data_IF_982430795419
#
_entry.id   IF_982430795419
#
_cell.length_a   1.000
_cell.length_b   1.000
_cell.length_c   1.000
_cell.angle_alpha   90.00
_cell.angle_beta   90.00
_cell.angle_gamma   90.00
#
_symmetry.space_group_name_H-M   'P 1'
#
loop_
_entity.id
_entity.type
_entity.pdbx_description
1 polymer ?
#
# COMPACT_ATOMS: atom_id res chain seq x y z
N UNK A 1 -4.20 -3.88 -37.79
CA UNK A 1 -4.74 -3.52 -36.59
C UNK A 1 -3.50 -3.88 -35.73
N UNK A 2 -2.59 -3.10 -35.37
CA UNK A 2 -2.10 -3.46 -34.18
C UNK A 2 -2.44 -3.71 -32.64
N UNK A 3 -2.81 -4.83 -32.44
CA UNK A 3 -3.21 -4.98 -31.36
C UNK A 3 -2.20 -4.71 -29.79
N UNK A 4 -1.61 -3.90 -29.61
CA UNK A 4 -1.02 -3.42 -28.44
C UNK A 4 -1.01 -4.27 -27.28
N UNK A 5 0.16 -5.20 -26.68
CA UNK A 5 -0.21 -6.10 -25.90
C UNK A 5 -0.97 -4.98 -24.41
N UNK A 6 -2.01 -5.76 -24.15
CA UNK A 6 -3.17 -5.03 -22.84
C UNK A 6 -1.67 -5.55 -21.24
N UNK A 7 -1.19 -4.42 -20.86
CA UNK A 7 0.00 -4.87 -20.15
C UNK A 7 -1.05 -5.52 -19.42
N UNK A 8 -0.42 -7.10 -18.63
CA UNK A 8 -1.56 -7.63 -18.07
C UNK A 8 -0.97 -7.14 -16.52
N UNK A 9 -2.02 -6.28 -15.73
CA UNK A 9 -1.68 -5.72 -14.08
C UNK A 9 -1.58 -7.06 -13.71
N UNK A 10 -0.27 -7.25 -13.31
CA UNK A 10 0.02 -8.26 -12.61
C UNK A 10 -0.60 -8.06 -11.13
N UNK A 11 -1.51 -8.59 -9.89
CA UNK A 11 -2.44 -7.91 -8.81
C UNK A 11 -1.24 -8.55 -7.83
N UNK A 12 -1.54 -6.81 -7.26
CA UNK A 12 -0.70 -7.06 -5.75
C UNK A 12 -1.05 -8.20 -5.28
N UNK A 13 -0.15 -8.96 -5.06
CA UNK A 13 0.02 -10.40 -3.45
C UNK A 13 0.66 -9.77 -2.41
N UNK A 14 -0.10 -9.89 -0.90
CA UNK A 14 -0.12 -9.54 0.36
C UNK A 14 1.99 -9.53 0.45
N UNK A 15 2.04 -10.68 0.01
CA UNK A 15 3.51 -11.16 0.68
C UNK A 15 4.30 -10.91 -0.24
N UNK A 16 4.31 -10.14 -0.86
CA UNK A 16 5.19 -9.21 -1.80
C UNK A 16 5.28 -7.41 -1.57
N UNK A 17 4.25 -7.08 -0.45
CA UNK A 17 4.66 -5.90 0.63
C UNK A 17 5.16 -6.36 1.52
N UNK A 18 6.24 -5.03 1.70
CA UNK A 18 7.68 -4.97 2.29
C UNK A 18 7.23 -4.66 3.75
N UNK A 19 8.00 -5.09 4.76
CA UNK A 19 7.43 -4.97 6.24
C UNK A 19 8.78 -4.62 6.54
N UNK A 20 8.31 -3.29 7.30
CA UNK A 20 9.20 -2.62 8.25
C UNK A 20 9.12 -2.13 9.85
N UNK A 21 9.73 -3.43 10.08
CA UNK A 21 9.71 -3.22 11.63
C UNK A 21 10.12 -1.60 12.56
N UNK A 22 8.72 -1.15 13.29
CA UNK A 22 9.15 0.33 13.71
C UNK A 22 8.85 -0.17 15.04
N UNK A 23 9.34 0.63 15.81
CA UNK A 23 9.19 1.21 17.39
C UNK A 23 7.60 1.86 17.87
N UNK A 24 7.12 2.43 17.16
CA UNK A 24 5.78 3.09 17.26
C UNK A 24 5.09 3.39 15.79
N UNK A 25 3.78 3.80 15.61
CA UNK A 25 3.03 3.82 14.12
C UNK A 25 3.60 5.38 13.58
N UNK A 26 4.11 6.09 14.76
CA UNK A 26 4.23 7.69 14.20
C UNK A 26 5.94 7.96 13.80
N UNK A 27 6.33 6.03 13.74
CA UNK A 27 7.96 6.23 13.05
C UNK A 27 8.11 7.03 11.43
N UNK A 28 8.54 7.85 11.41
CA UNK A 28 9.01 8.37 9.86
C UNK A 28 10.05 7.45 9.00
N UNK A 29 9.73 7.22 7.90
CA UNK A 29 10.31 5.81 7.52
C UNK A 29 10.71 6.78 5.66
N UNK A 30 11.47 6.98 4.86
CA UNK A 30 11.58 7.26 3.39
C UNK A 30 10.93 5.76 2.79
N UNK A 31 9.91 6.41 2.42
CA UNK A 31 8.82 5.13 1.68
C UNK A 31 9.61 4.92 0.26
N UNK A 32 10.38 5.76 -0.36
CA UNK A 32 10.85 5.40 -1.34
C UNK A 32 11.99 3.94 -1.48
N UNK A 33 12.83 3.89 -0.05
CA UNK A 33 13.47 3.01 0.09
C UNK A 33 12.91 1.73 0.54
N UNK A 34 12.17 2.32 1.50
CA UNK A 34 11.18 1.12 2.33
C UNK A 34 10.16 -0.17 1.62
N UNK A 35 9.29 1.00 0.94
CA UNK A 35 8.38 1.03 0.55
C UNK A 35 7.86 0.41 -1.50
N UNK A 36 7.10 -0.58 -1.57
CA UNK A 36 7.17 -0.94 -3.11
C UNK A 36 6.36 -0.04 -3.67
N UNK A 37 6.61 0.25 -5.38
CA UNK A 37 5.87 1.33 -6.27
C UNK A 37 4.94 1.06 -6.68
N UNK A 38 3.54 1.58 -6.29
CA UNK A 38 2.32 1.15 -6.79
C UNK A 38 1.65 2.42 -7.52
N UNK A 39 0.42 2.06 -8.13
CA UNK A 39 -1.06 3.06 -8.74
C UNK A 39 -1.78 2.63 -7.50
N UNK A 40 -2.20 3.43 -6.80
CA UNK A 40 -3.54 3.33 -5.70
C UNK A 40 -4.58 4.56 -6.60
N UNK A 41 -5.88 4.11 -7.20
CA UNK A 41 -6.42 4.83 -7.44
C UNK A 41 -6.19 5.61 -8.75
N UNK A 42 -4.86 5.20 -9.32
CA UNK A 42 -4.67 5.45 -10.27
C UNK A 42 -3.40 6.60 -10.02
N UNK A 43 -3.13 6.77 -8.49
CA UNK A 43 -2.00 7.47 -7.78
C UNK A 43 -0.81 7.05 -7.83
N UNK A 44 0.34 7.61 -7.97
CA UNK A 44 1.34 7.09 -7.57
C UNK A 44 1.73 7.42 -6.07
N UNK A 45 2.20 5.99 -5.39
CA UNK A 45 2.61 5.67 -4.23
C UNK A 45 3.38 4.74 -3.52
N UNK A 46 3.62 4.68 -2.79
CA UNK A 46 4.31 3.20 -2.06
C UNK A 46 3.84 2.75 -0.96
N UNK A 47 3.42 2.11 -1.14
CA UNK A 47 2.84 0.91 -0.50
C UNK A 47 3.71 -0.22 0.85
N UNK A 48 3.78 -0.62 2.20
CA UNK A 48 4.48 -1.37 2.64
C UNK A 48 4.14 -1.67 4.27
N UNK A 49 3.73 -2.53 4.84
CA UNK A 49 3.68 -2.81 6.18
C UNK A 49 4.50 -2.48 7.21
N UNK A 50 3.96 -1.29 7.90
CA UNK A 50 4.73 -1.09 9.43
C UNK A 50 4.03 -2.43 10.74
N UNK A 51 5.03 -2.79 11.42
CA UNK A 51 5.30 -3.79 12.30
C UNK A 51 5.77 -3.43 13.01
N UNK A 52 5.16 -3.57 14.34
CA UNK A 52 5.45 -3.01 15.91
C UNK A 52 5.17 -4.29 16.66
N UNK A 53 6.27 -4.79 17.10
CA UNK A 53 6.19 -5.70 18.32
C UNK A 53 6.79 -4.76 19.85
N UNK A 54 5.83 -4.76 20.68
CA UNK A 54 5.26 -4.35 21.86
C UNK A 54 5.70 -5.04 23.09
N UNK A 55 6.71 -6.71 22.72
CA UNK A 55 7.08 -7.41 23.44
C UNK A 55 5.91 -8.41 23.87
N UNK A 56 4.72 -8.10 23.97
CA UNK A 56 3.45 -8.82 24.12
C UNK A 56 2.97 -9.48 22.78
N UNK A 57 2.49 -8.35 22.02
CA UNK A 57 1.27 -8.43 20.78
C UNK A 57 2.46 -7.92 19.61
N UNK A 58 2.07 -8.75 18.14
CA UNK A 58 2.62 -8.31 17.26
C UNK A 58 1.69 -7.06 16.67
N UNK A 59 1.56 -5.83 16.08
CA UNK A 59 0.53 -5.37 15.76
C UNK A 59 1.42 -5.06 14.28
N UNK A 60 0.05 -4.61 13.04
CA UNK A 60 0.56 -4.58 11.90
C UNK A 60 -0.40 -3.28 11.32
N UNK A 61 -0.13 -2.71 10.57
CA UNK A 61 -1.04 -1.67 9.83
C UNK A 61 -0.06 -1.16 8.14
N UNK A 62 -1.18 -1.79 7.43
CA UNK A 62 -0.70 -1.20 5.66
C UNK A 62 -0.53 0.35 5.70
N UNK A 63 0.67 0.96 5.45
CA UNK A 63 0.80 2.30 5.34
C UNK A 63 0.73 2.62 3.84
N UNK A 64 0.11 3.16 3.01
CA UNK A 64 0.24 3.73 1.41
C UNK A 64 0.79 5.85 1.59
N UNK A 65 1.42 5.75 1.31
CA UNK A 65 2.19 7.00 0.97
C UNK A 65 2.53 7.27 -0.40
N UNK A 66 1.50 8.35 -0.42
CA UNK A 66 0.82 8.88 -2.16
C UNK A 66 2.02 9.94 -2.54
N UNK A 67 2.31 9.93 -3.67
CA UNK A 67 3.85 10.39 -3.90
C UNK A 67 3.46 12.10 -4.00
N UNK A 68 2.59 12.63 -4.07
CA UNK A 68 1.52 13.78 -4.34
C UNK A 68 0.88 14.05 -3.08
N UNK A 69 -0.03 15.39 -2.75
CA UNK A 69 -0.89 15.92 -2.27
C UNK A 69 -2.44 15.13 -2.28
N UNK A 70 -2.78 14.33 -1.48
CA UNK A 70 -3.76 13.66 -1.58
C UNK A 70 -5.14 14.33 -0.80
N UNK A 71 -6.51 14.29 -1.89
CA UNK A 71 -7.34 14.94 -1.42
C UNK A 71 -8.38 14.51 -0.72
N UNK A 72 -8.03 13.00 0.12
CA UNK A 72 -8.24 12.66 1.14
C UNK A 72 -7.75 12.39 2.50
N UNK A 73 -6.35 12.45 1.88
CA UNK A 73 -5.38 11.87 3.15
C UNK A 73 -4.48 13.16 3.67
N UNK A 74 -4.64 13.52 4.73
CA UNK A 74 -3.92 14.59 5.01
C UNK A 74 -2.01 13.96 4.55
N UNK A 75 -1.28 14.96 4.40
CA UNK A 75 -0.10 14.90 4.23
C UNK A 75 0.15 13.47 3.15
N UNK A 76 -0.44 13.08 2.22
CA UNK A 76 -0.88 11.94 1.59
C UNK A 76 -0.36 10.49 2.37
N UNK A 77 -0.91 10.60 3.28
CA UNK A 77 -0.47 9.40 4.52
C UNK A 77 -2.08 9.00 4.83
N UNK A 78 -2.11 7.28 4.42
CA UNK A 78 -3.60 6.54 4.55
C UNK A 78 -2.42 5.25 5.64
N UNK A 79 -2.88 4.96 6.81
CA UNK A 79 -2.57 4.03 7.41
C UNK A 79 -3.68 3.09 7.85
N UNK A 80 -3.78 1.83 7.69
CA UNK A 80 -5.02 1.49 8.84
C UNK A 80 -4.75 -0.04 8.99
N UNK A 81 -5.28 -0.91 10.61
CA UNK A 81 -4.75 -1.61 10.65
C UNK A 81 -6.29 -3.18 10.33
N UNK A 82 -7.21 -2.01 9.88
CA UNK A 82 -8.15 -2.79 9.51
C UNK A 82 -8.24 -2.82 7.64
N UNK A 83 -7.94 -4.04 6.87
CA UNK A 83 -7.21 -3.74 5.70
C UNK A 83 -7.45 -5.49 5.31
N UNK A 84 -7.65 -5.64 4.23
CA UNK A 84 -7.83 -7.36 3.77
C UNK A 84 -7.88 -6.99 1.61
N UNK A 85 -6.56 -8.22 1.25
CA UNK A 85 -6.46 -8.24 -0.27
C UNK A 85 -6.60 -9.50 -0.54
N UNK A 86 -8.07 -9.78 -0.57
CA UNK A 86 -8.55 -11.20 -0.77
C UNK A 86 -8.38 -11.50 -2.15
N UNK A 87 -8.82 -10.00 -3.54
CA UNK A 87 -8.76 -10.30 -4.44
C UNK A 87 -7.49 -9.73 -5.06
N UNK A 88 -7.01 -10.25 -6.23
CA UNK A 88 -6.03 -9.19 -7.09
C UNK A 88 -6.29 -7.79 -7.54
N UNK A 89 -5.37 -7.21 -6.84
CA UNK A 89 -4.74 -5.52 -7.14
C UNK A 89 -6.28 -4.95 -6.19
N UNK A 90 -7.27 -5.18 -4.81
CA UNK A 90 -7.88 -4.70 -4.35
C UNK A 90 -7.39 -4.67 -3.20
N UNK A 91 -7.51 -3.48 -2.61
CA UNK A 91 -7.28 -3.24 -1.01
C UNK A 91 -8.57 -2.79 -0.36
N UNK A 92 -9.25 -3.69 0.28
CA UNK A 92 -10.45 -3.78 0.83
C UNK A 92 -9.92 -2.42 2.41
N UNK A 93 -10.61 -2.01 3.23
CA UNK A 93 -10.19 -1.43 3.95
C UNK A 93 -11.62 -0.98 5.08
N UNK A 94 -11.18 -0.66 6.46
CA UNK A 94 -12.34 0.13 7.33
C UNK A 94 -13.34 -1.08 7.24
N UNK A 95 -14.04 -0.20 8.05
CA UNK A 95 -15.78 -1.20 8.20
C UNK A 95 -16.80 -1.49 7.43
N UNK A 96 -17.08 -0.13 6.23
CA UNK A 96 -17.94 0.06 5.39
C UNK A 96 -17.77 -0.21 3.92
N UNK A 97 -17.12 -1.58 3.39
CA UNK A 97 -16.78 -1.96 2.42
C UNK A 97 -16.23 -1.22 1.61
N UNK A 98 -15.09 0.24 1.96
CA UNK A 98 -14.00 1.03 1.26
C UNK A 98 -13.07 -0.14 0.42
N UNK A 99 -12.91 0.02 -0.90
CA UNK A 99 -12.05 -0.36 -1.68
C UNK A 99 -11.16 0.66 -2.23
N UNK A 100 -9.61 0.33 -2.51
CA UNK A 100 -8.30 1.02 -3.13
C UNK A 100 -8.18 -0.30 -4.44
N UNK A 101 -8.07 0.46 -5.50
CA UNK A 101 -7.40 -0.43 -6.70
C UNK A 101 -5.89 -0.11 -6.81
N UNK A 102 -5.02 -0.92 -6.48
CA UNK A 102 -3.78 -1.05 -6.46
C UNK A 102 -3.33 -1.97 -7.75
N UNK A 103 -1.97 -1.69 -8.19
CA UNK A 103 -1.67 -2.11 -9.28
C UNK A 103 0.16 -1.83 -9.16
N UNK A 104 0.86 -2.67 -9.47
CA UNK A 104 2.67 -2.08 -9.54
C UNK A 104 2.60 -1.24 -10.65
N UNK A 105 3.69 -0.66 -10.10
CA UNK A 105 4.16 0.16 -10.83
C UNK A 105 5.65 -0.24 -11.50
N UNK A 106 5.54 -1.22 -12.44
CA UNK A 106 6.39 -1.45 -13.18
C UNK A 106 7.50 -0.57 -13.59
N UNK A 107 8.31 -0.56 -12.61
CA UNK A 107 9.72 0.49 -13.21
C UNK A 107 10.30 -0.58 -14.12
N UNK A 108 10.61 0.19 -15.30
CA UNK A 108 10.67 -0.57 -16.32
C UNK A 108 12.40 -0.53 -16.77
#
# INVERSE_FOLDING_TARGET
>A
MNLKPKAMKTPLSPRLIPVVHVTDFQTKVNPIEVGLSVLVDGRKAFIYEHMLNDGFYQREKIVIQFSEKHPKFADGLFQTKYYEINEPGKLSWGLKGEVMNVEYLHVA
#
